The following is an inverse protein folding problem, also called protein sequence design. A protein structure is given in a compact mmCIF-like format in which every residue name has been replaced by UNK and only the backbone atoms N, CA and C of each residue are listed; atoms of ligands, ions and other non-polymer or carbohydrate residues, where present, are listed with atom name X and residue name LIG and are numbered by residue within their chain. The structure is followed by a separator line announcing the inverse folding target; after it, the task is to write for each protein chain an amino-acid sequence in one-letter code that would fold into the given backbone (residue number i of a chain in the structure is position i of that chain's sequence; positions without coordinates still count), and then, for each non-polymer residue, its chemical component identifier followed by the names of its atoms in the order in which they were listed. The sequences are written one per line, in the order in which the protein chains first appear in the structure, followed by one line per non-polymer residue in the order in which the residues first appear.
data_IF_732692225113
#
_entry.id   IF_732692225113
#
_cell.length_a   1.000
_cell.length_b   1.000
_cell.length_c   1.000
_cell.angle_alpha   90.00
_cell.angle_beta   90.00
_cell.angle_gamma   90.00
#
_symmetry.space_group_name_H-M   'P 1'
#
loop_
_entity.id
_entity.type
_entity.pdbx_description
1 polymer ?
#
# COMPACT_ATOMS: atom_id res chain seq x y z
N UNK A 1 5.00 -11.26 -11.19
CA UNK A 1 3.14 -11.01 -10.68
C UNK A 1 2.64 -9.57 -11.07
N UNK A 2 1.64 -8.82 -11.16
CA UNK A 2 0.74 -7.92 -11.27
C UNK A 2 0.05 -7.16 -10.73
N UNK A 3 -0.43 -6.15 -10.27
CA UNK A 3 -1.10 -6.18 -8.96
C UNK A 3 -2.05 -4.87 -9.75
N UNK A 4 -3.27 -4.44 -9.84
CA UNK A 4 -3.92 -3.08 -9.91
C UNK A 4 -4.25 -2.63 -8.59
N UNK A 5 -3.72 -1.55 -8.50
CA UNK A 5 -4.24 -1.08 -6.88
C UNK A 5 -5.22 -0.07 -6.97
N UNK A 6 -5.24 0.86 -7.80
CA UNK A 6 -6.78 2.06 -8.53
C UNK A 6 -5.80 3.00 -7.07
N UNK A 7 -6.30 3.55 -5.95
CA UNK A 7 -5.62 4.57 -5.13
C UNK A 7 -5.44 4.00 -3.70
N UNK A 8 -5.21 2.66 -3.68
CA UNK A 8 -5.23 2.05 -2.09
C UNK A 8 -3.83 2.20 -1.67
N UNK A 9 -2.44 2.22 -2.42
CA UNK A 9 -1.33 2.36 -2.40
C UNK A 9 -0.65 2.79 -3.51
N UNK A 10 0.59 3.90 -3.30
CA UNK A 10 1.10 4.95 -4.43
C UNK A 10 2.44 4.27 -3.73
N UNK A 11 3.76 4.56 -4.65
CA UNK A 11 5.42 4.83 -4.45
C UNK A 11 4.98 5.72 -2.99
N UNK A 12 5.50 5.36 -2.01
CA UNK A 12 5.53 6.37 -0.81
C UNK A 12 4.54 6.40 0.36
N UNK A 13 3.62 5.13 0.08
CA UNK A 13 2.37 4.88 1.23
C UNK A 13 1.04 4.98 0.60
N UNK A 14 -0.14 4.78 1.43
CA UNK A 14 -1.74 4.58 1.65
C UNK A 14 -1.99 5.65 0.70
N UNK A 15 -3.46 5.56 0.26
CA UNK A 15 -3.88 6.16 -0.40
C UNK A 15 -4.76 7.29 0.51
N UNK A 16 -4.68 8.17 -0.19
CA UNK A 16 -5.68 9.29 0.73
C UNK A 16 -7.49 8.40 1.27
N UNK A 17 -7.05 9.19 2.92
CA UNK A 17 -8.51 8.14 3.49
C UNK A 17 -8.92 9.76 3.96
N UNK A 18 -10.48 9.73 4.66
CA UNK A 18 -11.26 11.22 5.23
C UNK A 18 -11.00 11.11 6.61
N UNK A 19 -10.91 9.61 7.26
CA UNK A 19 -11.15 9.75 8.79
C UNK A 19 -9.74 8.64 9.12
N UNK A 20 -9.93 8.75 10.54
CA UNK A 20 -8.48 7.44 11.30
C UNK A 20 -9.33 6.14 10.84
N UNK A 21 -10.43 6.19 10.87
CA UNK A 21 -11.08 4.61 10.88
C UNK A 21 -10.56 3.61 9.75
N UNK A 22 -10.88 4.88 8.39
CA UNK A 22 -10.83 4.14 6.95
C UNK A 22 -9.39 4.07 6.59
N UNK A 23 -8.32 4.95 7.50
CA UNK A 23 -7.17 4.91 7.27
C UNK A 23 -6.21 3.18 7.75
N UNK A 24 -7.04 3.06 9.04
CA UNK A 24 -6.47 1.46 10.14
C UNK A 24 -6.99 0.95 8.80
N UNK A 25 -8.41 0.87 8.43
CA UNK A 25 -8.76 -0.41 7.84
C UNK A 25 -8.13 -0.63 6.16
N UNK A 26 -7.53 0.82 5.62
CA UNK A 26 -6.78 0.60 4.64
C UNK A 26 -5.52 -0.01 4.80
N UNK A 27 -4.51 0.44 5.93
CA UNK A 27 -3.09 -0.37 6.50
C UNK A 27 -3.56 -1.25 6.56
N UNK A 28 -4.73 -1.78 7.08
CA UNK A 28 -4.91 -3.38 7.40
C UNK A 28 -5.15 -4.03 6.59
N UNK A 29 -5.34 -3.50 5.59
CA UNK A 29 -6.33 -4.34 4.24
C UNK A 29 -4.82 -4.27 3.44
N UNK A 30 -4.08 -3.53 3.68
CA UNK A 30 -2.59 -3.75 2.66
C UNK A 30 -1.33 -4.70 2.65
N UNK A 31 -1.39 -4.55 4.52
CA UNK A 31 -0.86 -5.67 5.00
C UNK A 31 -1.51 -6.98 5.17
N UNK A 32 -2.36 -7.15 4.73
CA UNK A 32 -3.18 -8.66 4.98
C UNK A 32 -3.45 -9.21 3.47
N UNK A 33 -3.47 -8.49 2.77
CA UNK A 33 -3.86 -8.70 0.68
C UNK A 33 -3.07 -8.31 -0.26
N UNK A 34 -2.42 -7.29 0.11
CA UNK A 34 -1.36 -6.36 -0.51
C UNK A 34 -0.03 -7.30 -0.19
N UNK A 35 0.47 -7.02 0.87
CA UNK A 35 1.98 -7.10 1.33
C UNK A 35 2.20 -8.58 1.48
N UNK A 36 0.87 -8.95 2.57
CA UNK A 36 0.99 -10.26 3.25
C UNK A 36 0.88 -11.51 1.77
N UNK A 37 0.33 -11.98 0.47
CA UNK A 37 0.14 -12.44 -0.29
C UNK A 37 1.04 -12.45 -1.25
N UNK A 38 1.14 -11.68 -2.12
CA UNK A 38 2.34 -11.76 -3.44
C UNK A 38 3.38 -11.69 -3.02
N UNK A 39 4.62 -12.07 -3.88
CA UNK A 39 6.15 -11.64 -3.41
C UNK A 39 6.10 -10.67 -4.21
N UNK A 40 7.48 -10.42 -3.29
CA UNK A 40 8.17 -8.79 -3.97
C UNK A 40 8.36 -8.08 -4.89
N UNK A 41 8.70 -9.55 -5.72
CA UNK A 41 9.07 -8.72 -7.36
C UNK A 41 7.60 -8.67 -7.55
N UNK A 42 6.62 -8.59 -7.26
CA UNK A 42 5.42 -8.01 -7.58
C UNK A 42 5.40 -6.58 -8.00
N UNK A 43 4.77 -6.38 -9.40
CA UNK A 43 4.60 -5.08 -9.73
C UNK A 43 3.21 -4.01 -9.28
N UNK A 44 3.24 -3.21 -9.07
CA UNK A 44 1.85 -2.57 -8.53
C UNK A 44 1.69 -0.92 -9.20
N UNK A 45 0.20 -1.58 -10.11
CA UNK A 45 0.24 -0.32 -10.68
C UNK A 45 -1.14 0.71 -10.32
N UNK A 46 -0.79 1.86 -9.32
CA UNK A 46 -1.44 2.50 -8.39
C UNK A 46 -2.60 4.07 -10.08
N UNK A 47 -3.54 3.97 -9.76
CA UNK A 47 -4.46 4.55 -10.72
C UNK A 47 -4.21 6.15 -10.85
N UNK A 48 -2.97 6.50 -10.36
CA UNK A 48 -2.30 7.90 -11.43
C UNK A 48 -0.57 7.58 -10.11
N UNK A 49 0.01 8.43 -10.89
CA UNK A 49 1.38 8.42 -10.48
C UNK A 49 2.69 7.48 -10.92
N UNK A 50 3.57 7.48 -10.53
CA UNK A 50 4.69 6.02 -10.99
C UNK A 50 4.09 4.85 -10.34
N UNK A 51 4.26 3.64 -11.34
CA UNK A 51 4.75 2.22 -10.66
C UNK A 51 5.83 2.11 -9.79
N UNK A 52 5.52 1.12 -8.98
CA UNK A 52 6.84 0.58 -8.11
C UNK A 52 6.61 -0.78 -7.94
N UNK A 53 7.28 -1.61 -6.85
CA UNK A 53 7.10 -2.93 -6.81
C UNK A 53 6.47 -3.40 -5.05
N UNK A 54 6.19 -4.27 -4.93
CA UNK A 54 5.73 -4.22 -3.13
C UNK A 54 6.64 -4.42 -2.52
N UNK A 55 8.31 -5.08 -3.20
CA UNK A 55 9.32 -5.14 -2.59
C UNK A 55 9.93 -4.09 -1.77
N UNK A 56 10.06 -2.94 -3.05
CA UNK A 56 10.33 -1.87 -2.69
C UNK A 56 9.61 -0.82 -1.17
N UNK A 57 8.25 -1.13 -1.22
CA UNK A 57 7.29 -0.19 -0.22
C UNK A 57 7.04 -1.18 1.15
N UNK A 58 7.44 -2.42 1.00
CA UNK A 58 6.80 -3.51 2.35
C UNK A 58 7.95 -2.98 3.19
N UNK A 59 9.34 -2.52 3.16
CA UNK A 59 9.82 -1.89 4.93
C UNK A 59 9.07 -0.92 5.36
N UNK A 60 8.40 0.08 4.65
CA UNK A 60 7.77 1.13 4.84
C UNK A 60 6.29 0.68 5.76
N UNK A 61 6.06 -0.55 5.30
CA UNK A 61 4.46 -0.32 6.18
C UNK A 61 4.30 -0.37 7.52
N UNK A 62 5.14 -0.25 8.61
CA UNK A 62 5.31 -0.41 9.64
C UNK A 62 5.41 1.12 10.50
N UNK A 63 6.30 1.93 9.60
CA UNK A 63 6.39 3.31 9.32
C UNK A 63 5.27 4.24 9.21
N UNK A 64 4.18 3.61 8.05
CA UNK A 64 3.11 4.66 7.98
C UNK A 64 2.03 4.07 9.27
N UNK A 65 1.84 2.72 9.52
CA UNK A 65 0.69 2.60 10.11
C UNK A 65 1.40 3.66 11.90
N UNK A 66 2.93 3.39 11.99
CA UNK A 66 3.12 4.37 13.48
C UNK A 66 2.85 5.89 13.55
N UNK A 67 2.90 6.35 11.81
CA UNK A 67 2.41 7.69 11.83
C UNK A 67 1.30 8.27 11.49
N UNK A 68 0.38 7.11 10.96
CA UNK A 68 -1.21 7.38 11.11
C UNK A 68 -1.77 8.46 10.31
N UNK A 69 -3.43 8.77 10.58
CA UNK A 69 -3.99 10.26 9.63
C UNK A 69 -3.05 10.65 9.50
#
# INVERSE_FOLDING_TARGET
MHAFTADSIFPGGPGLTRNPTDFTSLVDDLEDRIFGRPDEGTWFYPGHGKDSTLGVERPHVPEWRARGW
#
